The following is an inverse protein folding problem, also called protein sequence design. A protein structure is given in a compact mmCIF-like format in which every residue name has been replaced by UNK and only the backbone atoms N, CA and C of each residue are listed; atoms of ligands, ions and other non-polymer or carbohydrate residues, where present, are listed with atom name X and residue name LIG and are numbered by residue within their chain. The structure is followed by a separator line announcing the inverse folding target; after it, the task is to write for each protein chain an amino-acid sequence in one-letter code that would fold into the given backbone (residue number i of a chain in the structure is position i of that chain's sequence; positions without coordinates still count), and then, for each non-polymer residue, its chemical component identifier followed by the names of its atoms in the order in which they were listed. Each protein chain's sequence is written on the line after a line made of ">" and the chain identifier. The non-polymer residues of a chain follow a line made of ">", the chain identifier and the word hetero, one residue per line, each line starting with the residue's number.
data_IF_703196541669
#
_entry.id   IF_703196541669
#
_cell.length_a   1.000
_cell.length_b   1.000
_cell.length_c   1.000
_cell.angle_alpha   90.00
_cell.angle_beta   90.00
_cell.angle_gamma   90.00
#
_symmetry.space_group_name_H-M   'P 1'
#
loop_
_entity.id
_entity.type
_entity.pdbx_description
1 polymer ?
#
# COMPACT_ATOMS: atom_id res chain seq x y z
N UNK A 1 -7.96 20.25 -6.20
CA UNK A 1 -6.40 20.51 -6.88
C UNK A 1 -5.62 19.47 -6.07
N UNK A 2 -6.39 18.44 -4.81
CA UNK A 2 -5.44 18.15 -4.34
C UNK A 2 -5.68 16.51 -4.73
N UNK A 3 -6.86 16.12 -5.49
CA UNK A 3 -6.76 14.59 -5.94
C UNK A 3 -6.35 14.21 -7.01
N UNK A 4 -6.10 15.03 -8.00
CA UNK A 4 -5.14 15.33 -9.28
C UNK A 4 -3.59 14.24 -9.08
N UNK A 5 -2.88 15.45 -7.62
CA UNK A 5 -1.52 15.46 -7.48
C UNK A 5 -1.71 14.19 -6.38
N UNK A 6 -2.69 13.65 -5.48
CA UNK A 6 -2.36 12.43 -4.65
C UNK A 6 -2.22 11.65 -5.63
N UNK A 7 -3.23 11.28 -7.12
CA UNK A 7 -3.51 9.91 -7.54
C UNK A 7 -2.15 9.86 -8.62
N UNK A 8 -1.40 11.08 -8.80
CA UNK A 8 -0.01 10.87 -9.34
C UNK A 8 1.02 10.45 -8.45
N UNK A 9 1.02 10.96 -7.28
CA UNK A 9 2.08 10.29 -5.61
C UNK A 9 1.34 9.02 -6.06
N UNK A 10 -0.11 8.36 -5.82
CA UNK A 10 -0.24 7.14 -5.50
C UNK A 10 0.62 6.08 -6.47
N UNK A 11 0.36 6.54 -7.68
CA UNK A 11 1.18 6.24 -8.60
C UNK A 11 2.77 5.92 -8.71
N UNK A 12 3.77 6.66 -8.43
CA UNK A 12 4.43 7.18 -8.29
C UNK A 12 4.80 6.57 -7.17
N UNK A 13 4.86 6.12 -5.93
CA UNK A 13 5.11 5.28 -4.91
C UNK A 13 4.90 4.02 -5.27
N UNK A 14 3.50 3.62 -5.85
CA UNK A 14 3.63 2.31 -5.97
C UNK A 14 4.50 1.58 -6.94
N UNK A 15 5.07 2.43 -8.02
CA UNK A 15 5.86 1.74 -9.17
C UNK A 15 7.09 2.00 -8.28
N UNK A 16 7.31 2.51 -7.35
CA UNK A 16 8.82 2.48 -6.83
C UNK A 16 8.53 1.56 -5.68
N UNK A 17 7.72 1.12 -5.11
CA UNK A 17 7.82 -0.34 -4.53
C UNK A 17 7.49 -1.15 -5.30
N UNK A 18 7.22 -1.44 -6.83
CA UNK A 18 6.87 -2.49 -7.25
C UNK A 18 5.73 -3.21 -7.36
N UNK A 19 4.33 -2.32 -6.88
CA UNK A 19 3.50 -2.36 -6.82
C UNK A 19 2.86 -1.85 -8.55
N UNK A 20 2.17 -3.11 -9.67
CA UNK A 20 1.76 -2.79 -10.48
C UNK A 20 0.16 -2.61 -10.83
N UNK A 21 -0.30 -2.94 -10.16
CA UNK A 21 -1.82 -2.81 -10.13
C UNK A 21 -2.40 -2.34 -8.76
N UNK A 22 -3.49 -1.68 -8.93
CA UNK A 22 -3.89 -1.33 -7.98
C UNK A 22 -5.44 -1.53 -7.87
N UNK A 23 -6.59 -2.04 -7.17
CA UNK A 23 -8.23 -2.09 -7.68
C UNK A 23 -8.64 -2.05 -6.21
N UNK A 24 -9.72 -1.96 -6.28
CA UNK A 24 -10.65 -2.50 -5.06
C UNK A 24 -11.78 -2.66 -5.34
N UNK A 25 -12.81 -3.54 -4.71
CA UNK A 25 -13.72 -4.59 -4.53
C UNK A 25 -14.35 -4.55 -3.54
N UNK A 26 -15.63 -4.13 -3.25
CA UNK A 26 -16.17 -3.84 -1.98
C UNK A 26 -15.37 -3.06 -1.06
N UNK A 27 -15.18 -3.79 1.00
CA UNK A 27 -13.93 -3.41 1.24
C UNK A 27 -13.15 -4.02 1.26
N UNK A 28 -12.14 -4.41 0.13
CA UNK A 28 -11.01 -4.90 -0.17
C UNK A 28 -10.44 -4.06 -0.98
N UNK A 29 -9.14 -4.02 -0.61
CA UNK A 29 -7.98 -3.10 -1.69
C UNK A 29 -6.90 -3.89 -1.88
N UNK A 30 -6.31 -4.50 -3.46
CA UNK A 30 -6.32 -5.06 -4.07
C UNK A 30 -4.83 -4.85 -4.94
N UNK A 31 -3.48 -4.77 -4.02
CA UNK A 31 -2.12 -4.60 -4.96
C UNK A 31 -1.30 -5.66 -5.66
N UNK A 32 -1.36 -5.57 -6.98
CA UNK A 32 -0.26 -6.62 -7.58
C UNK A 32 1.02 -6.38 -7.64
N UNK A 33 1.79 -6.95 -6.83
CA UNK A 33 3.48 -6.56 -7.14
C UNK A 33 3.76 -7.59 -7.34
N UNK A 34 5.35 -7.26 -7.49
CA UNK A 34 6.77 -8.64 -8.19
C UNK A 34 7.29 -8.42 -6.53
N UNK A 35 7.14 -8.04 -6.07
CA UNK A 35 7.68 -8.34 -4.26
C UNK A 35 7.69 -9.49 -3.96
N UNK A 36 8.54 -10.13 -3.36
CA UNK A 36 8.36 -11.50 -2.83
C UNK A 36 7.86 -10.92 -1.24
N UNK A 37 7.55 -12.43 -0.61
CA UNK A 37 6.76 -12.19 0.83
C UNK A 37 8.08 -12.12 2.28
N UNK A 38 9.28 -11.99 1.59
CA UNK A 38 10.19 -11.37 2.48
C UNK A 38 10.33 -10.39 2.46
N UNK A 39 10.77 -9.56 1.35
CA UNK A 39 10.74 -7.97 1.47
C UNK A 39 9.29 -7.51 1.65
N UNK A 40 8.02 -8.15 1.58
CA UNK A 40 6.65 -7.33 2.21
C UNK A 40 7.04 -7.25 3.68
N UNK A 41 7.58 -8.54 4.45
CA UNK A 41 7.68 -8.60 5.82
C UNK A 41 8.63 -7.99 6.52
N UNK A 42 9.54 -7.56 5.62
CA UNK A 42 10.93 -6.52 6.30
C UNK A 42 10.20 -5.12 6.15
N UNK A 43 9.28 -4.66 4.77
CA UNK A 43 8.55 -3.37 5.18
C UNK A 43 7.64 -3.14 5.85
N UNK A 44 6.47 -4.13 6.17
CA UNK A 44 5.66 -4.41 7.38
C UNK A 44 6.01 -4.24 8.43
N UNK A 45 7.38 -4.87 8.92
CA UNK A 45 8.08 -4.86 10.19
C UNK A 45 8.49 -3.35 10.67
N UNK A 46 8.76 -2.83 9.32
CA UNK A 46 9.49 -1.36 9.69
C UNK A 46 8.21 -0.13 9.50
N UNK A 47 6.89 -0.46 9.23
CA UNK A 47 5.99 0.25 9.38
C UNK A 47 6.09 1.13 10.81
N UNK A 48 5.43 2.53 10.68
CA UNK A 48 5.33 2.74 12.25
C UNK A 48 3.63 2.90 12.74
N UNK A 49 2.82 3.00 11.59
CA UNK A 49 1.43 2.93 12.20
C UNK A 49 0.72 1.35 11.65
N UNK A 50 0.62 1.00 13.22
CA UNK A 50 0.16 -0.33 13.48
C UNK A 50 -1.58 -0.22 12.54
N UNK A 51 -2.14 0.55 12.88
CA UNK A 51 -3.52 0.15 11.66
C UNK A 51 -3.31 -0.41 10.30
N UNK A 52 -2.25 0.41 9.82
CA UNK A 52 -2.13 -0.01 8.02
C UNK A 52 -0.97 -1.44 7.91
N UNK A 53 -0.23 -1.36 8.93
CA UNK A 53 0.28 -2.97 9.37
C UNK A 53 -0.14 -3.98 9.48
N UNK A 54 -1.52 -3.50 10.30
CA UNK A 54 -2.59 -5.13 10.82
C UNK A 54 -3.51 -5.19 9.81
N UNK A 55 -3.41 -3.94 8.86
CA UNK A 55 -4.85 -4.48 7.61
C UNK A 55 -3.65 -4.99 6.20
N UNK A 56 -2.91 -5.14 6.00
CA UNK A 56 -2.27 -5.61 4.99
C UNK A 56 -1.96 -7.21 5.39
N UNK A 57 -2.00 -8.16 4.48
CA UNK A 57 -1.60 -9.44 4.18
C UNK A 57 -1.06 -9.34 2.64
N UNK A 58 -0.47 -10.57 2.80
CA UNK A 58 0.30 -10.63 1.02
C UNK A 58 -0.40 -12.30 1.02
N UNK A 59 -0.68 -12.42 0.14
CA UNK A 59 -1.11 -13.51 -0.54
C UNK A 59 -1.16 -13.78 -2.15
N UNK A 60 0.00 -14.77 -2.35
CA UNK A 60 0.42 -14.89 -3.87
C UNK A 60 1.51 -14.00 -4.31
N UNK A 61 0.86 -13.43 -5.32
CA UNK A 61 1.56 -11.95 -5.79
C UNK A 61 0.81 -10.50 -5.34
N UNK A 62 -0.08 -10.61 -4.22
CA UNK A 62 -0.47 -9.63 -4.06
C UNK A 62 -0.55 -9.14 -2.67
N UNK A 63 -0.50 -7.78 -2.32
CA UNK A 63 -0.92 -7.37 -1.44
C UNK A 63 -2.39 -6.53 -1.28
N UNK A 64 -3.09 -7.47 0.00
CA UNK A 64 -4.12 -6.89 -0.12
C UNK A 64 -4.62 -6.06 1.31
N UNK A 65 -5.17 -5.08 1.58
CA UNK A 65 -5.20 -4.60 2.79
C UNK A 65 -7.53 -4.70 2.62
N UNK A 66 -7.90 -5.10 4.15
CA UNK A 66 -9.23 -5.48 4.30
C UNK A 66 -9.44 -4.01 4.99
N UNK A 67 -10.81 -3.51 4.53
CA UNK A 67 -11.21 -2.08 5.16
C UNK A 67 -12.44 -2.42 5.96
N UNK A 68 -12.51 -1.38 7.29
CA UNK A 68 -13.89 -1.95 8.46
C UNK A 68 -15.16 -1.52 7.10
N UNK A 69 -14.84 -0.96 6.20
CA UNK A 69 -15.97 -0.46 5.35
C UNK A 69 -15.70 0.33 4.28
N UNK A 70 -16.88 0.06 3.44
CA UNK A 70 -16.39 0.41 2.31
C UNK A 70 -16.60 1.83 1.82
N UNK A 71 -15.24 2.39 1.24
CA UNK A 71 -14.82 4.21 1.72
C UNK A 71 -15.68 4.64 0.25
N UNK A 72 -15.83 5.78 0.28
CA UNK A 72 -16.38 6.80 -0.58
C UNK A 72 -15.04 6.99 -1.47
N UNK A 73 -15.06 7.11 -2.72
CA UNK A 73 -13.60 7.14 -3.88
C UNK A 73 -12.83 8.23 -3.00
N UNK A 74 -12.88 9.26 -3.10
CA UNK A 74 -12.01 10.34 -2.13
C UNK A 74 -10.87 9.79 -1.29
N UNK A 75 -12.30 9.43 0.01
CA UNK A 75 -11.54 8.31 0.94
C UNK A 75 -10.61 7.06 0.88
N UNK A 76 -11.12 6.42 -0.21
CA UNK A 76 -10.47 5.70 -0.59
C UNK A 76 -8.80 5.80 -1.01
N UNK A 77 -9.05 6.78 -1.94
CA UNK A 77 -8.09 7.16 -2.77
C UNK A 77 -6.85 7.88 -1.56
N UNK A 78 -7.41 8.61 -0.90
CA UNK A 78 -6.59 9.23 0.70
C UNK A 78 -6.19 7.99 1.54
N UNK A 79 -7.16 7.15 1.69
CA UNK A 79 -6.63 5.99 2.66
C UNK A 79 -5.76 5.07 1.48
N UNK A 80 -5.33 4.82 0.43
CA UNK A 80 -4.59 4.31 -0.52
C UNK A 80 -3.01 5.16 -0.27
N UNK A 81 -3.27 6.51 -0.63
CA UNK A 81 -2.10 7.76 -0.30
C UNK A 81 -1.27 7.02 0.61
N UNK A 82 -2.03 7.48 1.82
CA UNK A 82 -1.77 6.90 3.30
C UNK A 82 -0.59 5.76 3.24
N UNK A 83 -1.43 4.49 3.20
CA UNK A 83 -1.07 2.98 3.23
C UNK A 83 0.58 3.17 2.40
N UNK A 84 0.27 3.20 1.21
CA UNK A 84 1.21 3.46 0.11
C UNK A 84 2.91 4.00 0.71
N UNK A 85 2.21 5.87 1.77
CA UNK A 85 3.48 6.55 1.84
C UNK A 85 4.21 5.42 2.86
N UNK A 86 3.25 5.08 3.55
CA UNK A 86 3.89 4.58 4.86
C UNK A 86 4.78 3.21 4.36
N UNK A 87 4.16 2.74 3.19
CA UNK A 87 5.21 1.34 2.76
C UNK A 87 6.53 2.29 1.90
N UNK A 88 6.30 3.42 1.32
CA UNK A 88 7.31 4.25 0.83
C UNK A 88 8.49 5.11 1.87
N UNK A 89 7.87 4.57 3.23
CA UNK A 89 8.74 5.21 4.31
C UNK A 89 9.71 4.43 4.47
N UNK A 90 9.04 2.92 4.65
CA UNK A 90 9.72 1.47 4.62
C UNK A 90 10.86 1.55 4.06
N UNK A 91 11.00 2.12 2.43
CA UNK A 91 11.95 1.56 2.04
C UNK A 91 13.68 1.23 2.66
N UNK A 92 13.94 2.48 3.41
CA UNK A 92 15.00 2.79 3.72
C UNK A 92 15.51 1.38 4.56
N UNK A 93 15.11 0.85 5.19
CA UNK A 93 14.47 -0.57 5.80
C UNK A 93 15.38 -1.58 5.40
N UNK A 94 15.07 -1.67 3.39
CA UNK A 94 15.54 -2.47 2.83
C UNK A 94 17.33 -2.35 1.96
N UNK A 95 17.67 -1.48 2.99
CA UNK A 95 18.98 -0.65 2.47
C UNK A 95 19.77 -1.56 3.01
N UNK A 96 19.70 -1.37 4.40
CA UNK A 96 20.09 -1.94 5.59
C UNK A 96 20.37 -3.44 6.15
N UNK A 97 19.71 -4.23 4.99
CA UNK A 97 19.50 -5.99 5.20
C UNK A 97 20.78 -6.28 3.67
#
# INVERSE_FOLDING_TARGET
>A
MEILLKKLYVRRMAADIGITKIYASGKMVGMKTNMNKKVFKMMIDSMTSEVHRNSLTFEGDQIKAELLLELPREQLLNWIFQCLAELYASLPALIKY
#
